data_IF_237748330227
#
_entry.id   IF_237748330227
#
_cell.length_a   1.000
_cell.length_b   1.000
_cell.length_c   1.000
_cell.angle_alpha   90.00
_cell.angle_beta   90.00
_cell.angle_gamma   90.00
#
_symmetry.space_group_name_H-M   'P 1'
#
loop_
_entity.id
_entity.type
_entity.pdbx_description
1 polymer ?
#
# COMPACT_ATOMS: atom_id res chain seq x y z
N UNK A 1 18.76 -8.75 -1.52
CA UNK A 1 19.78 -8.48 -0.36
C UNK A 1 19.66 -6.92 0.18
N UNK A 2 19.26 -6.78 1.78
CA UNK A 2 19.00 -5.97 2.60
C UNK A 2 19.92 -4.79 1.90
N UNK A 3 19.18 -3.76 0.80
CA UNK A 3 19.69 -2.54 1.08
C UNK A 3 19.80 -1.84 2.16
N UNK A 4 21.23 -1.26 2.77
CA UNK A 4 21.79 -0.62 3.88
C UNK A 4 21.04 1.17 3.93
N UNK A 5 19.77 1.21 3.59
CA UNK A 5 19.49 2.31 3.23
C UNK A 5 19.59 3.45 4.59
N UNK A 6 20.04 4.61 3.82
CA UNK A 6 20.20 5.42 4.89
C UNK A 6 19.20 6.15 5.59
N UNK A 7 18.96 6.89 6.72
CA UNK A 7 18.33 7.27 6.84
C UNK A 7 17.58 8.65 6.52
N UNK A 8 18.45 9.02 5.64
CA UNK A 8 17.65 9.93 4.86
C UNK A 8 17.25 9.47 3.49
N UNK A 9 17.10 8.20 2.80
CA UNK A 9 16.68 7.53 1.78
C UNK A 9 15.40 7.03 3.02
N UNK A 10 14.71 6.66 4.30
CA UNK A 10 13.77 6.81 5.01
C UNK A 10 13.08 7.31 5.10
N UNK A 11 13.87 9.02 5.26
CA UNK A 11 13.17 10.32 5.38
C UNK A 11 12.15 10.80 4.38
N UNK A 12 12.94 10.57 3.04
CA UNK A 12 12.70 10.28 1.70
C UNK A 12 11.70 9.60 0.95
N UNK A 13 11.49 8.09 1.70
CA UNK A 13 10.60 7.14 1.48
C UNK A 13 8.46 7.67 2.27
N UNK A 14 8.91 8.82 3.21
CA UNK A 14 8.42 9.28 3.80
C UNK A 14 7.46 10.39 3.34
N UNK A 15 8.32 10.76 2.31
CA UNK A 15 7.52 12.03 1.79
C UNK A 15 6.95 11.75 0.23
N UNK A 16 6.50 10.06 0.21
CA UNK A 16 5.70 9.60 -1.02
C UNK A 16 4.68 8.73 -0.30
N UNK A 17 3.56 9.16 -0.73
CA UNK A 17 2.75 7.87 -0.83
C UNK A 17 1.98 7.48 -2.08
N UNK A 18 2.12 6.22 -2.61
CA UNK A 18 1.17 5.45 -3.34
C UNK A 18 0.12 4.77 -2.72
N UNK A 19 -1.35 4.92 -3.44
CA UNK A 19 -2.21 4.12 -2.66
C UNK A 19 -3.31 3.66 -4.27
N UNK A 20 -3.40 2.40 -4.48
CA UNK A 20 -3.61 1.61 -5.76
C UNK A 20 -5.10 0.63 -4.84
N UNK A 21 -6.54 1.11 -5.57
CA UNK A 21 -7.27 0.13 -5.38
C UNK A 21 -7.51 -0.96 -6.64
N UNK A 22 -7.80 -1.67 -6.29
CA UNK A 22 -7.62 -2.42 -7.71
C UNK A 22 -9.28 -3.04 -7.26
N UNK A 23 -9.82 -3.66 -8.41
CA UNK A 23 -10.94 -4.60 -8.66
C UNK A 23 -10.50 -5.63 -9.79
N UNK A 24 -11.50 -6.98 -9.19
CA UNK A 24 -11.30 -8.05 -10.09
C UNK A 24 -10.94 -9.60 -9.58
N UNK A 25 -11.39 -10.21 -10.70
CA UNK A 25 -10.87 -11.74 -9.79
C UNK A 25 -9.57 -12.07 -9.55
N UNK A 26 -9.34 -12.50 -8.47
CA UNK A 26 -7.71 -12.72 -8.01
C UNK A 26 -8.19 -14.36 -7.23
N UNK A 27 -7.43 -15.36 -8.04
CA UNK A 27 -7.43 -16.78 -7.49
C UNK A 27 -6.16 -16.93 -6.92
N UNK A 28 -6.37 -17.14 -5.36
CA UNK A 28 -5.16 -17.47 -4.55
C UNK A 28 -4.94 -19.04 -4.09
N UNK A 29 -4.25 -19.70 -4.30
CA UNK A 29 -4.31 -21.19 -4.13
C UNK A 29 -3.53 -21.47 -2.91
N UNK A 30 -4.74 -21.95 -2.17
CA UNK A 30 -4.52 -22.64 -0.80
C UNK A 30 -3.90 -23.16 -0.21
N UNK A 31 -3.32 -23.68 -1.36
CA UNK A 31 -2.44 -25.11 -0.43
C UNK A 31 -1.00 -25.07 -0.80
N UNK A 32 -0.76 -23.73 -1.37
CA UNK A 32 0.78 -22.95 -1.67
C UNK A 32 0.85 -22.01 -0.36
N UNK A 33 0.05 -22.28 0.63
CA UNK A 33 0.37 -20.73 1.69
C UNK A 33 0.54 -21.52 2.93
N UNK A 34 0.16 -22.89 2.90
CA UNK A 34 0.33 -23.64 4.07
C UNK A 34 1.79 -24.14 4.03
N UNK A 35 2.96 -24.24 5.17
CA UNK A 35 3.91 -25.06 5.49
C UNK A 35 3.68 -26.80 5.35
N UNK A 36 4.04 -27.57 4.93
CA UNK A 36 3.57 -29.07 4.70
C UNK A 36 3.21 -30.17 6.35
N UNK A 37 3.28 -29.43 7.39
CA UNK A 37 3.04 -30.01 8.29
C UNK A 37 1.84 -28.88 9.40
N UNK A 38 0.88 -30.01 9.17
CA UNK A 38 -0.30 -29.71 9.95
C UNK A 38 0.14 -28.72 11.14
N UNK A 39 -1.61 -27.92 10.92
CA UNK A 39 -1.52 -27.06 12.33
C UNK A 39 -0.43 -25.36 12.13
N UNK A 40 -0.04 -24.92 11.46
CA UNK A 40 0.64 -23.58 11.29
C UNK A 40 -0.37 -22.97 10.66
N UNK A 41 -0.44 -21.63 11.14
CA UNK A 41 -1.44 -20.23 10.85
C UNK A 41 -1.10 -19.52 9.61
N UNK A 42 -1.96 -19.60 8.72
CA UNK A 42 -1.89 -18.89 7.52
C UNK A 42 -1.24 -17.62 7.23
N UNK A 43 0.14 -17.30 6.61
CA UNK A 43 1.07 -16.10 7.37
C UNK A 43 0.35 -15.35 5.98
N UNK A 44 -0.09 -14.10 6.71
CA UNK A 44 -0.29 -13.18 5.57
C UNK A 44 0.97 -12.40 4.35
N UNK A 45 2.01 -12.66 5.20
CA UNK A 45 3.22 -12.17 4.05
C UNK A 45 3.01 -13.22 3.20
N UNK A 46 2.52 -14.22 3.27
CA UNK A 46 3.03 -15.44 2.10
C UNK A 46 1.59 -15.14 1.01
N UNK A 47 0.36 -14.38 1.34
CA UNK A 47 -0.82 -13.99 1.01
C UNK A 47 -0.24 -13.09 0.02
N UNK A 48 0.75 -11.75 0.24
CA UNK A 48 0.87 -10.98 -0.27
C UNK A 48 1.67 -11.13 -1.34
N UNK A 49 2.90 -11.89 -1.06
CA UNK A 49 3.58 -12.67 -1.78
C UNK A 49 3.09 -13.23 -3.25
N UNK A 50 2.20 -14.28 -2.37
CA UNK A 50 1.62 -14.79 -3.88
C UNK A 50 0.72 -13.80 -4.92
N UNK A 51 -0.14 -12.95 -3.92
CA UNK A 51 -0.78 -11.43 -4.86
C UNK A 51 -0.32 -11.02 -5.87
N UNK A 52 1.57 -10.35 -5.06
CA UNK A 52 2.21 -9.51 -5.97
C UNK A 52 2.97 -11.06 -7.55
N UNK A 53 3.39 -12.00 -7.22
CA UNK A 53 3.43 -12.63 -8.31
C UNK A 53 2.99 -13.64 -9.07
N UNK A 54 1.35 -13.37 -8.48
CA UNK A 54 0.29 -13.49 -9.62
C UNK A 54 -0.60 -12.38 -10.43
N UNK A 55 -0.38 -10.85 -9.87
CA UNK A 55 -0.57 -9.72 -10.70
C UNK A 55 0.39 -9.67 -11.82
N UNK A 56 0.96 -11.01 -11.83
CA UNK A 56 2.65 -10.44 -12.59
C UNK A 56 1.86 -11.34 -14.16
N UNK A 57 0.73 -12.42 -13.71
CA UNK A 57 0.53 -13.61 -14.61
C UNK A 57 -0.12 -12.94 -15.48
N UNK A 58 -0.19 -13.71 -16.85
CA UNK A 58 -1.26 -13.38 -18.21
C UNK A 58 -2.63 -13.19 -17.58
N UNK A 59 -3.17 -14.40 -17.28
CA UNK A 59 -4.52 -14.71 -16.70
C UNK A 59 -5.28 -13.77 -15.60
N UNK A 60 -4.38 -13.03 -15.19
CA UNK A 60 -4.77 -12.19 -13.77
C UNK A 60 -5.80 -10.80 -14.61
N UNK A 61 -7.18 -11.16 -14.26
CA UNK A 61 -7.62 -9.91 -14.96
C UNK A 61 -8.14 -8.75 -13.76
N UNK A 62 -7.64 -7.79 -13.51
CA UNK A 62 -6.74 -6.66 -12.39
C UNK A 62 -7.75 -5.69 -13.13
N UNK A 63 -8.20 -4.47 -12.43
CA UNK A 63 -8.81 -3.58 -13.17
C UNK A 63 -8.45 -2.30 -11.77
N UNK A 64 -7.35 -1.61 -12.43
CA UNK A 64 -7.34 -0.27 -11.62
C UNK A 64 -8.81 0.46 -11.21
N UNK A 65 -9.25 0.58 -10.22
CA UNK A 65 -10.54 1.64 -9.50
C UNK A 65 -10.33 2.90 -9.74
N UNK A 66 -9.11 3.06 -8.78
CA UNK A 66 -9.02 4.52 -8.31
C UNK A 66 -7.04 4.43 -8.44
N UNK A 67 -6.36 5.34 -8.10
CA UNK A 67 -4.82 5.29 -8.22
C UNK A 67 -4.52 6.68 -7.47
N UNK A 68 -3.50 6.95 -6.26
CA UNK A 68 -3.77 8.16 -5.99
C UNK A 68 -2.14 8.49 -5.75
N UNK A 69 -1.19 9.29 -5.80
CA UNK A 69 -0.20 9.38 -5.72
C UNK A 69 0.16 11.14 -5.18
N UNK A 70 0.92 10.87 -3.92
CA UNK A 70 0.81 11.79 -2.74
C UNK A 70 2.78 12.29 -3.20
N UNK A 71 2.95 13.35 -3.40
CA UNK A 71 4.15 13.82 -2.89
C UNK A 71 4.33 15.01 -2.21
N UNK A 72 4.96 15.09 -1.06
CA UNK A 72 5.35 15.83 0.10
C UNK A 72 5.39 18.02 -0.37
N UNK A 73 6.37 17.60 -1.98
CA UNK A 73 6.16 18.65 -2.60
C UNK A 73 5.79 19.03 -3.92
N UNK A 74 4.91 17.62 -4.48
CA UNK A 74 4.02 17.93 -5.96
C UNK A 74 2.73 17.33 -5.49
N UNK A 75 1.46 18.27 -5.87
CA UNK A 75 0.51 18.23 -6.52
C UNK A 75 -0.32 16.31 -6.50
N UNK A 76 -1.15 16.59 -5.28
CA UNK A 76 -1.87 14.89 -5.02
C UNK A 76 -2.47 14.87 -7.00
N UNK A 77 -2.26 13.74 -7.42
CA UNK A 77 -2.68 13.18 -8.51
C UNK A 77 -3.30 11.60 -8.40
N UNK A 78 -4.63 12.09 -8.35
CA UNK A 78 -5.68 10.62 -8.65
C UNK A 78 -5.74 10.87 -10.36
N UNK A 79 -5.63 9.31 -10.34
CA UNK A 79 -6.61 8.66 -11.34
C UNK A 79 -7.96 7.82 -10.54
N UNK A 80 -8.65 7.91 -11.36
CA UNK A 80 -10.26 7.26 -11.24
C UNK A 80 -11.01 6.98 -12.56
N UNK A 81 -11.29 5.77 -12.37
CA UNK A 81 -11.74 4.77 -13.19
C UNK A 81 -13.50 5.58 -13.96
N UNK A 82 -13.49 5.82 -15.44
CA UNK A 82 -14.83 6.12 -15.52
C UNK A 82 -16.04 5.53 -15.10
N UNK A 83 -17.11 6.44 -15.25
CA UNK A 83 -18.29 5.18 -15.19
C UNK A 83 -18.32 4.04 -14.27
N UNK A 84 -18.03 4.90 -12.60
CA UNK A 84 -18.09 3.85 -11.64
C UNK A 84 -19.50 3.28 -11.18
N UNK A 85 -19.62 2.01 -11.23
CA UNK A 85 -21.18 1.67 -10.76
C UNK A 85 -21.59 2.11 -9.58
N UNK A 86 -22.43 1.93 -8.59
CA UNK A 86 -23.05 2.42 -6.93
C UNK A 86 -21.63 1.24 -6.64
N UNK A 87 -21.72 0.14 -6.53
CA UNK A 87 -20.81 -0.64 -6.05
C UNK A 87 -19.52 -0.34 -5.78
N UNK A 88 -18.89 0.20 -6.90
CA UNK A 88 -17.49 1.07 -7.43
C UNK A 88 -17.31 2.40 -6.40
N UNK A 89 -18.10 2.68 -6.42
CA UNK A 89 -18.00 4.44 -5.67
C UNK A 89 -17.75 3.74 -4.33
N UNK A 90 -18.43 3.13 -3.86
CA UNK A 90 -17.81 2.50 -2.12
C UNK A 90 -16.17 2.54 -2.17
N UNK A 91 -15.64 1.41 -3.04
CA UNK A 91 -14.13 1.10 -3.31
C UNK A 91 -13.61 2.93 -3.27
N UNK A 92 -14.13 3.35 -4.16
CA UNK A 92 -13.49 4.92 -4.34
C UNK A 92 -13.51 5.13 -2.84
N UNK A 93 -15.01 5.41 -2.27
CA UNK A 93 -14.67 5.83 -0.78
C UNK A 93 -13.61 5.33 0.19
N UNK A 94 -13.56 3.71 0.27
CA UNK A 94 -12.66 3.56 0.90
C UNK A 94 -11.27 4.26 0.52
N UNK A 95 -10.91 3.98 -0.79
CA UNK A 95 -9.46 4.60 -1.54
C UNK A 95 -9.30 6.06 -0.89
N UNK A 96 -10.06 6.87 -1.02
CA UNK A 96 -10.10 8.13 -0.38
C UNK A 96 -9.55 7.96 1.40
N UNK A 97 -10.21 7.23 1.72
CA UNK A 97 -10.30 7.50 3.42
C UNK A 97 -8.96 6.48 3.96
N UNK A 98 -8.54 5.52 3.10
CA UNK A 98 -7.08 5.06 3.04
C UNK A 98 -6.12 5.90 3.02
N UNK A 99 -5.99 6.64 1.68
CA UNK A 99 -5.39 8.17 1.37
C UNK A 99 -5.41 8.93 2.67
N UNK A 100 -6.16 9.29 3.26
CA UNK A 100 -6.15 10.20 4.45
C UNK A 100 -5.72 9.47 5.51
N UNK A 101 -5.94 8.22 6.10
CA UNK A 101 -5.40 7.75 7.42
C UNK A 101 -4.00 7.32 7.25
N UNK A 102 -3.49 7.31 5.97
CA UNK A 102 -2.37 6.96 5.28
C UNK A 102 -1.07 8.43 5.70
N UNK A 103 -1.92 9.47 5.50
CA UNK A 103 -1.40 10.72 5.30
C UNK A 103 -1.59 11.22 6.79
N UNK A 104 -2.11 11.17 7.46
CA UNK A 104 -3.04 11.45 8.59
C UNK A 104 -1.12 10.51 9.58
N UNK A 105 -0.88 9.54 9.37
CA UNK A 105 -0.11 8.29 10.19
C UNK A 105 1.05 9.24 9.52
N UNK A 106 1.65 9.21 8.38
CA UNK A 106 2.85 9.64 7.97
C UNK A 106 3.15 10.85 8.74
N UNK A 107 2.19 11.81 8.60
CA UNK A 107 2.33 13.54 9.41
C UNK A 107 2.75 13.77 10.94
N UNK A 108 1.86 11.80 11.38
CA UNK A 108 2.44 11.96 12.94
C UNK A 108 3.46 11.06 13.27
N UNK A 109 4.21 10.70 12.41
CA UNK A 109 5.64 9.90 12.60
C UNK A 109 6.52 10.72 11.81
N UNK A 110 6.32 11.85 11.21
CA UNK A 110 7.20 13.25 10.69
C UNK A 110 7.24 14.26 11.97
N UNK A 111 6.36 14.26 12.23
CA UNK A 111 6.17 15.37 14.01
C UNK A 111 6.85 14.60 15.27
N UNK A 112 6.61 13.12 15.09
CA UNK A 112 7.41 12.40 16.21
C UNK A 112 9.06 12.30 16.02
N UNK A 113 9.42 12.15 14.43
CA UNK A 113 11.01 12.05 14.82
C UNK A 113 11.28 13.41 14.60
N UNK A 114 10.75 14.58 14.00
CA UNK A 114 10.89 15.71 13.86
C UNK A 114 11.53 15.96 15.71
N UNK A 115 10.42 15.83 16.90
CA UNK A 115 10.51 16.07 18.09
C UNK A 115 11.72 14.73 18.85
N UNK A 116 12.19 13.83 18.21
CA UNK A 116 12.96 13.08 18.68
C UNK A 116 14.88 13.37 17.91
N UNK A 117 14.94 14.31 16.72
CA UNK A 117 15.60 14.74 15.95
C UNK A 117 16.10 16.21 16.43
N UNK A 118 15.29 16.87 16.92
CA UNK A 118 15.04 18.33 17.85
C UNK A 118 15.47 18.42 18.86
N UNK A 119 14.38 17.21 19.86
CA UNK A 119 14.94 16.96 21.26
C UNK A 119 16.40 16.54 21.63
N UNK A 120 16.95 15.90 20.62
CA UNK A 120 18.13 15.39 21.45
C UNK A 120 19.42 16.69 20.65
N UNK A 121 19.02 17.58 20.36
CA UNK A 121 20.39 18.88 20.40
C UNK A 121 19.95 19.55 21.82
N UNK A 122 19.32 19.12 22.61
CA UNK A 122 19.72 19.63 24.51
C UNK A 122 20.41 19.52 25.03
#
# INVERSE_FOLDING_TARGET
MPENKSFGDFIHDMTSLDVVTLTGNLTIRVNDLQDAQEGNPLKLSRIMQQLEGNLLKKDATVSALAATHVSIDKDTVTFVKENLSPEEAVYLDFHNETVKAAGIARAAMADGIAKLLLGSKR
#
